data_IF_314603653868
#
_entry.id   IF_314603653868
#
_cell.length_a   1.000
_cell.length_b   1.000
_cell.length_c   1.000
_cell.angle_alpha   90.00
_cell.angle_beta   90.00
_cell.angle_gamma   90.00
#
_symmetry.space_group_name_H-M   'P 1'
#
loop_
_entity.id
_entity.type
_entity.pdbx_description
1 polymer ?
#
# COMPACT_ATOMS: atom_id res chain seq x y z
N UNK A 1 17.42 33.07 42.05
CA UNK A 1 16.29 32.63 42.59
C UNK A 1 15.39 32.54 41.26
N UNK A 2 14.69 31.35 41.82
CA UNK A 2 13.97 30.35 40.67
C UNK A 2 12.59 30.90 40.57
N UNK A 3 12.17 31.66 39.14
CA UNK A 3 10.71 31.90 39.23
C UNK A 3 9.65 30.64 39.17
N UNK A 4 8.78 30.37 39.81
CA UNK A 4 8.15 29.15 40.15
C UNK A 4 6.51 29.59 39.08
N UNK A 5 6.00 29.53 37.98
CA UNK A 5 5.40 30.23 37.16
C UNK A 5 4.11 28.96 37.79
N UNK A 6 3.53 29.22 38.54
CA UNK A 6 2.62 28.86 39.14
C UNK A 6 1.07 29.35 38.58
N UNK A 7 1.00 29.58 37.69
CA UNK A 7 -0.25 30.19 37.00
C UNK A 7 -1.61 29.19 36.43
N UNK A 8 -2.02 28.75 37.95
CA UNK A 8 -3.56 27.95 37.86
C UNK A 8 -4.06 26.64 37.28
N UNK A 9 -2.41 25.82 37.63
CA UNK A 9 -2.23 24.54 37.66
C UNK A 9 -2.25 23.56 38.73
N UNK A 10 -2.60 22.74 38.35
CA UNK A 10 -2.30 21.49 40.26
C UNK A 10 -0.85 20.59 40.20
N UNK A 11 -1.13 20.09 40.64
CA UNK A 11 0.85 19.23 40.78
C UNK A 11 0.86 18.53 39.51
N UNK A 12 -0.31 17.82 39.14
CA UNK A 12 -0.51 17.02 38.01
C UNK A 12 -0.16 18.10 36.61
N UNK A 13 -0.31 19.37 36.17
CA UNK A 13 -0.10 19.78 35.52
C UNK A 13 -1.85 20.41 35.12
N UNK A 14 -2.65 19.79 35.26
CA UNK A 14 -4.40 20.11 35.37
C UNK A 14 -4.81 21.51 35.52
N UNK A 15 -5.59 22.59 35.07
CA UNK A 15 -6.02 23.34 35.26
C UNK A 15 -6.90 23.71 36.15
N UNK A 16 -7.17 24.44 37.59
CA UNK A 16 -7.41 24.26 38.73
C UNK A 16 -9.13 24.82 39.08
N UNK A 17 -9.19 26.30 37.52
CA UNK A 17 -10.56 26.50 37.50
C UNK A 17 -10.42 26.74 36.12
N UNK A 18 -11.75 26.91 35.82
CA UNK A 18 -12.36 26.60 33.81
C UNK A 18 -11.41 28.10 33.57
N UNK A 19 -11.55 28.65 32.16
CA UNK A 19 -11.45 28.04 30.88
C UNK A 19 -9.94 27.54 30.54
N UNK A 20 -10.04 26.29 30.10
CA UNK A 20 -9.79 25.40 28.95
C UNK A 20 -9.51 25.88 27.76
N UNK A 21 -8.12 25.08 26.80
CA UNK A 21 -7.35 25.53 25.94
C UNK A 21 -7.79 26.47 24.96
N UNK A 22 -7.09 28.00 24.81
CA UNK A 22 -7.64 28.79 24.20
C UNK A 22 -7.78 28.29 22.52
N UNK A 23 -7.54 27.00 22.41
CA UNK A 23 -7.47 26.59 20.99
C UNK A 23 -7.80 25.30 21.41
N UNK A 24 -9.13 24.95 21.79
CA UNK A 24 -10.26 23.67 21.25
C UNK A 24 -10.11 23.01 20.05
N UNK A 25 -10.35 22.18 19.92
CA UNK A 25 -10.67 21.42 18.34
C UNK A 25 -11.76 22.75 17.65
N UNK A 26 -11.06 23.04 16.66
CA UNK A 26 -11.21 24.27 15.72
C UNK A 26 -13.05 24.47 16.37
N UNK A 27 -13.56 25.37 16.14
CA UNK A 27 -15.12 25.34 16.53
C UNK A 27 -16.28 25.92 15.15
N UNK A 28 -15.53 25.51 14.17
CA UNK A 28 -15.81 25.60 13.18
C UNK A 28 -15.46 24.22 12.15
N UNK A 29 -16.35 22.92 12.58
CA UNK A 29 -16.35 21.61 11.97
C UNK A 29 -16.62 22.00 10.78
N UNK A 30 -17.28 22.73 10.34
CA UNK A 30 -17.05 22.80 8.98
C UNK A 30 -16.04 23.19 8.01
N UNK A 31 -15.11 23.85 8.47
CA UNK A 31 -13.88 24.20 7.78
C UNK A 31 -13.10 23.43 8.13
N UNK A 32 -13.03 22.21 9.12
CA UNK A 32 -12.40 20.92 8.71
C UNK A 32 -12.48 20.61 6.97
N UNK A 33 -11.26 20.37 6.95
CA UNK A 33 -10.94 20.15 5.51
C UNK A 33 -11.81 18.35 5.48
N UNK A 34 -13.21 18.80 4.69
CA UNK A 34 -13.68 17.49 4.52
C UNK A 34 -12.86 16.58 3.79
N UNK A 35 -12.42 14.91 4.69
CA UNK A 35 -12.19 14.67 4.22
C UNK A 35 -12.09 13.79 2.60
N UNK A 36 -11.24 14.15 1.78
CA UNK A 36 -12.07 13.57 0.64
C UNK A 36 -13.23 12.08 0.26
N UNK A 37 -13.90 12.25 0.02
CA UNK A 37 -14.78 11.22 0.14
C UNK A 37 -13.32 10.17 -0.59
N UNK A 38 -13.22 8.57 -0.21
CA UNK A 38 -12.67 7.59 -0.50
C UNK A 38 -12.02 7.31 -1.71
N UNK A 39 -12.78 8.32 -3.02
CA UNK A 39 -11.85 7.84 -3.99
C UNK A 39 -11.42 9.20 -4.52
N UNK A 40 -10.76 10.07 -3.61
CA UNK A 40 -9.98 11.20 -4.26
C UNK A 40 -8.62 11.38 -3.85
N UNK A 41 -8.65 9.88 -3.05
CA UNK A 41 -7.16 9.88 -2.45
C UNK A 41 -6.12 9.48 -3.59
N UNK A 42 -4.72 10.11 -3.49
CA UNK A 42 -4.04 9.57 -4.64
C UNK A 42 -3.55 8.18 -4.93
N UNK A 43 -3.75 7.32 -3.51
CA UNK A 43 -3.43 5.97 -3.54
C UNK A 43 -4.51 5.39 -4.06
N UNK A 44 -6.09 5.47 -3.99
CA UNK A 44 -7.34 4.88 -5.08
C UNK A 44 -7.41 5.36 -6.12
N UNK A 45 -7.05 7.19 -6.10
CA UNK A 45 -7.20 7.31 -7.78
C UNK A 45 -6.30 6.64 -8.87
N UNK A 46 -4.84 6.12 -8.01
CA UNK A 46 -3.71 5.75 -8.79
C UNK A 46 -4.45 3.77 -9.17
N UNK A 47 -4.46 3.29 -8.02
CA UNK A 47 -5.36 1.93 -8.11
C UNK A 47 -6.35 2.26 -9.42
N UNK A 48 -7.50 3.08 -9.14
CA UNK A 48 -8.27 3.36 -10.31
C UNK A 48 -7.32 3.28 -12.00
N UNK A 49 -6.70 4.63 -12.03
CA UNK A 49 -6.12 4.69 -12.84
C UNK A 49 -5.14 3.31 -13.85
N UNK A 50 -4.44 2.59 -12.74
CA UNK A 50 -3.96 1.37 -12.97
C UNK A 50 -4.58 0.32 -13.62
N UNK A 51 -6.02 0.53 -13.41
CA UNK A 51 -6.60 -0.84 -13.76
C UNK A 51 -7.59 -0.34 -15.03
N UNK A 52 -7.39 0.92 -15.27
CA UNK A 52 -8.17 1.66 -16.81
C UNK A 52 -6.99 1.05 -17.88
N UNK A 53 -7.71 1.04 -19.15
CA UNK A 53 -7.07 0.79 -19.87
C UNK A 53 -6.39 2.17 -20.51
N UNK A 54 -5.38 2.06 -21.68
CA UNK A 54 -5.10 3.33 -22.24
C UNK A 54 -5.62 4.42 -23.01
N UNK A 55 -6.79 3.77 -23.39
CA UNK A 55 -8.01 4.57 -24.19
C UNK A 55 -9.16 5.39 -22.93
N UNK A 56 -8.90 4.70 -21.93
CA UNK A 56 -10.27 5.49 -20.71
C UNK A 56 -9.63 6.08 -20.10
N UNK A 57 -7.94 6.17 -19.93
CA UNK A 57 -6.74 7.46 -19.54
C UNK A 57 -7.23 8.26 -20.04
N UNK A 58 -6.98 8.12 -21.45
CA UNK A 58 -6.80 9.75 -22.30
C UNK A 58 -8.69 10.13 -22.44
N UNK A 59 -9.34 9.50 -22.19
CA UNK A 59 -11.08 9.90 -21.79
C UNK A 59 -10.89 10.76 -20.72
N UNK A 60 -10.59 10.26 -19.61
CA UNK A 60 -10.29 10.95 -18.16
C UNK A 60 -9.21 11.89 -18.22
N UNK A 61 -8.28 12.34 -19.11
CA UNK A 61 -7.54 12.92 -18.88
C UNK A 61 -8.29 13.96 -19.95
N UNK A 62 -8.82 13.90 -21.01
CA UNK A 62 -9.86 14.75 -21.79
C UNK A 62 -11.06 15.58 -20.99
N UNK A 63 -11.52 14.56 -20.10
CA UNK A 63 -12.22 15.75 -18.81
C UNK A 63 -11.75 16.20 -17.59
N UNK A 64 -10.07 16.24 -18.03
CA UNK A 64 -9.83 17.25 -16.41
C UNK A 64 -10.37 18.35 -15.85
N UNK A 65 -11.27 18.44 -16.00
CA UNK A 65 -12.13 19.85 -15.45
C UNK A 65 -12.47 19.19 -14.53
N UNK A 66 -12.74 18.04 -14.53
CA UNK A 66 -13.68 17.33 -13.30
C UNK A 66 -13.05 16.30 -12.61
N UNK A 67 -11.81 16.62 -12.57
CA UNK A 67 -10.55 15.48 -11.90
C UNK A 67 -10.34 16.59 -11.18
N UNK A 68 -10.14 16.02 -9.23
CA UNK A 68 -9.65 16.61 -8.50
C UNK A 68 -7.68 16.92 -8.73
N UNK A 69 -7.41 17.67 -8.22
CA UNK A 69 -6.02 18.11 -8.11
C UNK A 69 -5.14 16.67 -8.09
N UNK A 70 -5.55 16.76 -6.99
CA UNK A 70 -5.24 14.97 -6.52
C UNK A 70 -5.22 13.92 -7.42
N UNK A 71 -5.98 13.65 -8.29
CA UNK A 71 -6.58 12.97 -9.37
C UNK A 71 -5.78 13.35 -10.83
N UNK A 72 -5.59 14.44 -10.99
CA UNK A 72 -4.77 15.44 -12.34
C UNK A 72 -3.35 14.95 -11.71
N UNK A 73 -2.83 15.12 -10.52
CA UNK A 73 -1.19 14.29 -10.17
C UNK A 73 -1.14 13.07 -10.26
N UNK A 74 -1.85 12.45 -9.92
CA UNK A 74 -2.11 10.49 -10.10
C UNK A 74 -1.89 10.54 -11.63
N UNK A 75 -2.70 11.23 -12.63
CA UNK A 75 -2.86 10.25 -13.78
C UNK A 75 -1.74 11.34 -14.71
N UNK A 76 -0.87 12.54 -14.12
CA UNK A 76 0.51 13.05 -15.16
C UNK A 76 1.39 11.66 -14.79
N UNK A 77 1.48 11.25 -12.84
CA UNK A 77 2.66 10.56 -12.77
C UNK A 77 2.29 8.74 -13.18
N UNK A 78 1.34 8.35 -13.79
CA UNK A 78 0.75 6.98 -14.43
C UNK A 78 1.76 7.10 -16.03
N UNK A 79 0.93 8.78 -16.30
CA UNK A 79 1.56 8.63 -17.49
C UNK A 79 3.01 8.40 -17.92
N UNK A 80 3.90 9.26 -16.99
CA UNK A 80 5.15 9.50 -17.00
C UNK A 80 5.96 7.67 -16.76
N UNK A 81 4.95 7.22 -15.83
CA UNK A 81 5.06 5.96 -15.04
C UNK A 81 5.49 4.56 -16.29
N UNK A 82 4.30 5.32 -17.45
CA UNK A 82 4.18 4.07 -18.67
C UNK A 82 4.64 4.41 -19.59
N UNK A 83 5.73 5.77 -19.58
CA UNK A 83 6.31 5.59 -20.95
C UNK A 83 7.28 4.86 -21.47
N UNK A 84 6.98 4.10 -22.32
CA UNK A 84 7.83 3.07 -22.85
C UNK A 84 9.15 2.82 -22.95
N UNK A 85 10.14 4.07 -22.46
CA UNK A 85 11.62 4.59 -22.28
C UNK A 85 12.04 3.37 -20.94
N UNK A 86 10.99 3.23 -20.06
CA UNK A 86 11.89 2.88 -18.53
C UNK A 86 10.59 2.38 -17.83
N UNK A 87 10.47 0.71 -18.07
CA UNK A 87 9.80 0.07 -17.50
C UNK A 87 9.84 -0.10 -15.63
N UNK A 88 10.85 -0.06 -15.29
CA UNK A 88 11.31 0.18 -14.09
C UNK A 88 10.04 1.51 -13.37
N UNK A 89 9.92 2.23 -13.97
CA UNK A 89 9.23 3.46 -13.11
C UNK A 89 7.64 3.02 -12.98
N UNK A 90 6.89 2.21 -13.83
CA UNK A 90 5.65 1.66 -13.48
C UNK A 90 6.02 0.77 -12.15
N UNK A 91 6.87 0.29 -12.21
CA UNK A 91 6.93 -1.00 -10.74
C UNK A 91 7.26 -0.36 -9.77
N UNK A 92 8.01 0.77 -9.91
CA UNK A 92 8.63 1.53 -8.46
C UNK A 92 7.51 2.61 -8.23
N UNK A 93 6.50 2.84 -8.96
CA UNK A 93 5.36 3.42 -8.50
C UNK A 93 4.23 2.77 -7.80
N UNK A 94 4.38 1.43 -8.45
CA UNK A 94 3.46 0.35 -7.44
C UNK A 94 3.31 0.40 -5.92
N UNK A 95 4.82 -0.01 -6.08
CA UNK A 95 5.23 0.00 -4.93
C UNK A 95 5.48 1.22 -3.98
N UNK A 96 5.92 2.06 -3.72
CA UNK A 96 5.34 3.52 -3.17
C UNK A 96 3.89 3.16 -3.12
N UNK A 97 3.16 2.73 -3.93
CA UNK A 97 1.68 3.32 -3.33
C UNK A 97 1.29 2.18 -2.54
N UNK A 98 1.79 0.97 -2.71
CA UNK A 98 1.23 -0.21 -2.04
C UNK A 98 1.83 0.35 -0.31
N UNK A 99 3.25 0.99 -0.13
CA UNK A 99 4.18 1.40 0.90
C UNK A 99 3.14 2.20 1.46
N UNK A 100 2.42 3.31 0.77
CA UNK A 100 1.53 4.13 1.20
C UNK A 100 0.21 3.72 1.89
N UNK A 101 -0.17 2.92 0.82
CA UNK A 101 -1.58 2.11 2.20
C UNK A 101 -1.09 1.09 3.20
N UNK A 102 0.34 1.47 3.68
CA UNK A 102 0.53 -0.08 4.54
C UNK A 102 0.63 -1.12 4.10
N UNK A 103 0.79 -1.46 2.98
CA UNK A 103 1.38 -2.77 2.29
C UNK A 103 2.44 -3.03 2.93
N UNK A 104 3.11 -4.64 2.81
CA UNK A 104 4.04 -5.00 3.53
C UNK A 104 4.86 -5.06 2.13
N UNK A 105 5.99 -5.08 1.95
CA UNK A 105 7.18 -4.91 1.10
C UNK A 105 7.03 -6.60 0.77
N UNK A 106 6.44 -6.68 -0.69
CA UNK A 106 6.40 -8.46 -1.15
C UNK A 106 8.26 -7.91 -2.19
N UNK A 107 9.03 -8.65 -1.72
CA UNK A 107 10.47 -9.04 -2.19
C UNK A 107 10.05 -10.23 -2.69
N UNK A 108 9.45 -10.87 -4.13
CA UNK A 108 9.63 -12.20 -4.35
C UNK A 108 10.78 -12.55 -4.78
N UNK A 109 11.84 -12.85 -4.03
CA UNK A 109 12.80 -13.84 -4.28
C UNK A 109 12.58 -14.85 -5.28
N UNK A 110 12.41 -14.34 -6.96
CA UNK A 110 11.92 -15.09 -7.74
C UNK A 110 13.27 -15.94 -8.02
N UNK A 111 13.95 -17.12 -6.69
CA UNK A 111 14.65 -18.04 -7.80
C UNK A 111 13.94 -18.84 -9.11
N UNK A 112 13.92 -18.46 -10.21
CA UNK A 112 13.91 -19.03 -10.85
C UNK A 112 14.95 -20.66 -10.83
N UNK A 113 14.43 -21.21 -10.04
CA UNK A 113 14.57 -22.41 -10.11
C UNK A 113 14.06 -23.49 -11.91
N UNK A 114 14.60 -22.85 -12.37
CA UNK A 114 14.57 -23.30 -14.08
C UNK A 114 13.21 -24.68 -13.83
N UNK A 115 12.65 -24.32 -15.06
CA UNK A 115 11.51 -25.01 -15.71
C UNK A 115 11.73 -26.68 -15.59
N UNK A 116 12.64 -26.93 -14.34
CA UNK A 116 12.29 -28.43 -14.37
C UNK A 116 11.59 -28.72 -13.14
N UNK A 117 10.28 -29.61 -13.88
CA UNK A 117 9.89 -30.22 -12.52
C UNK A 117 10.22 -31.09 -11.14
N UNK A 118 9.91 -30.74 -10.09
CA UNK A 118 10.68 -31.44 -8.75
C UNK A 118 10.90 -32.86 -9.16
N UNK A 119 11.99 -33.10 -9.45
CA UNK A 119 12.36 -34.70 -8.94
C UNK A 119 11.94 -35.09 -7.91
N UNK A 120 10.96 -36.34 -7.28
CA UNK A 120 10.42 -36.93 -6.60
C UNK A 120 11.27 -38.49 -6.79
N UNK A 121 12.24 -38.37 -5.69
CA UNK A 121 12.83 -39.79 -5.73
C UNK A 121 11.92 -40.45 -4.42
N UNK A 122 10.79 -41.16 -5.23
CA UNK A 122 10.63 -42.49 -4.17
C UNK A 122 11.67 -43.44 -3.82
N UNK A 123 12.28 -43.06 -2.97
CA UNK A 123 12.60 -44.21 -2.21
C UNK A 123 12.10 -45.21 -1.63
N UNK A 124 11.85 -46.81 -2.39
CA UNK A 124 10.92 -47.77 -1.08
C UNK A 124 11.69 -47.53 0.24
N UNK A 125 11.19 -47.49 1.15
CA UNK A 125 11.11 -47.74 2.28
C UNK A 125 11.05 -49.34 2.52
N UNK A 126 11.72 -50.70 2.36
CA UNK A 126 11.47 -51.89 2.78
C UNK A 126 12.02 -51.40 4.17
N UNK A 127 10.78 -51.72 4.72
CA UNK A 127 10.97 -51.85 6.40
C UNK A 127 10.90 -53.96 6.52
N UNK A 128 10.82 -54.28 5.57
CA UNK A 128 10.75 -55.98 5.45
C UNK A 128 11.92 -56.25 4.04
N UNK A 129 12.55 -56.93 4.87
CA UNK A 129 13.80 -57.31 3.83
C UNK A 129 13.90 -59.03 3.26
N UNK A 130 12.52 -59.39 3.31
CA UNK A 130 12.15 -60.93 2.75
C UNK A 130 10.98 -60.49 1.62
N UNK A 131 10.06 -59.05 1.53
CA UNK A 131 9.52 -59.12 0.41
C UNK A 131 9.94 -59.07 -0.86
N UNK A 132 10.23 -60.41 -1.95
CA UNK A 132 10.77 -60.03 -3.25
C UNK A 132 9.37 -60.20 -3.96
N UNK A 133 9.54 -59.91 -4.94
CA UNK A 133 8.50 -59.51 -6.07
C UNK A 133 8.42 -60.52 -7.00
N UNK A 134 7.04 -60.86 -7.29
CA UNK A 134 6.50 -62.15 -7.54
C UNK A 134 6.06 -62.30 -8.73
N UNK A 135 7.65 -62.36 -9.58
CA UNK A 135 7.80 -62.35 -11.00
C UNK A 135 8.78 -63.51 -11.60
N UNK A 136 8.56 -64.42 -10.67
CA UNK A 136 9.39 -65.83 -11.09
C UNK A 136 8.56 -66.93 -10.86
N UNK A 137 7.16 -66.74 -11.70
CA UNK A 137 6.82 -68.38 -11.62
C UNK A 137 6.66 -68.64 -13.92
N UNK A 138 7.95 -69.21 -14.32
CA UNK A 138 7.43 -69.92 -15.67
C UNK A 138 6.37 -71.22 -15.44
#
# INVERSE_FOLDING_TARGET
MMNSNNDGRDELGRFTEGNHPKTGFHTNPERRATFPGNRHSVSKAAQRFLDMTDAELDKELSDSATLTQAEQITLQLIRQAKDANNPRQLSALRELLDRAEGKPRVSADINEAGLMPPTIIIRPFDDNPSNHSDTSRS
#
